data_IF_116952976264
#
_entry.id   IF_116952976264
#
_cell.length_a   1.000
_cell.length_b   1.000
_cell.length_c   1.000
_cell.angle_alpha   90.00
_cell.angle_beta   90.00
_cell.angle_gamma   90.00
#
_symmetry.space_group_name_H-M   'P 1'
#
loop_
_entity.id
_entity.type
_entity.pdbx_description
1 polymer ?
#
# COMPACT_ATOMS: atom_id res chain seq x y z
N UNK A 1 64.91 47.70 -1.17
CA UNK A 1 63.61 48.17 -1.79
C UNK A 1 63.53 46.70 -2.58
N UNK A 2 62.02 46.75 -2.71
CA UNK A 2 61.71 45.37 -2.79
C UNK A 2 60.96 44.38 -2.53
N UNK A 3 59.78 44.53 -1.19
CA UNK A 3 59.06 43.54 -0.84
C UNK A 3 58.25 42.74 -1.67
N UNK A 4 58.37 41.68 -1.48
CA UNK A 4 56.90 40.60 -1.85
C UNK A 4 56.82 39.97 -0.88
N UNK A 5 55.52 40.20 -0.47
CA UNK A 5 54.35 39.54 0.72
C UNK A 5 54.10 38.06 -0.02
N UNK A 6 54.66 37.15 0.57
CA UNK A 6 54.00 35.31 0.55
C UNK A 6 52.97 35.43 0.77
N UNK A 7 51.48 36.08 0.38
CA UNK A 7 50.48 35.87 1.11
C UNK A 7 49.84 34.53 0.53
N UNK A 8 50.19 33.41 1.67
CA UNK A 8 49.29 32.18 1.69
C UNK A 8 48.03 32.16 2.44
N UNK A 9 46.67 31.86 1.47
CA UNK A 9 46.15 32.21 2.05
C UNK A 9 45.79 30.25 3.41
N UNK A 10 45.58 30.55 4.85
CA UNK A 10 45.34 29.54 5.42
C UNK A 10 44.76 28.48 4.95
N UNK A 11 44.42 27.13 5.08
CA UNK A 11 43.73 26.20 5.16
C UNK A 11 42.68 26.38 5.62
N UNK A 12 41.27 26.49 5.11
CA UNK A 12 39.75 26.65 5.38
C UNK A 12 40.08 25.68 6.35
N UNK A 13 39.75 25.70 7.74
CA UNK A 13 39.35 24.11 8.31
C UNK A 13 38.18 23.88 8.12
N UNK A 14 38.09 22.45 7.98
CA UNK A 14 36.86 22.09 7.38
C UNK A 14 36.39 22.01 8.37
N UNK A 15 34.92 22.73 8.18
CA UNK A 15 33.67 23.25 9.00
C UNK A 15 33.03 21.81 8.88
N UNK A 16 33.28 20.88 9.72
CA UNK A 16 32.06 19.95 10.05
C UNK A 16 30.46 20.06 9.82
N UNK A 17 30.17 19.91 8.73
CA UNK A 17 28.73 20.29 8.58
C UNK A 17 27.98 19.44 9.27
N UNK A 18 27.30 20.14 10.53
CA UNK A 18 26.51 19.51 11.65
C UNK A 18 25.18 19.29 10.71
N UNK A 19 25.19 17.80 10.28
CA UNK A 19 23.67 16.91 9.83
C UNK A 19 23.06 18.16 10.32
N UNK A 20 21.81 18.53 9.09
CA UNK A 20 20.67 18.77 9.00
C UNK A 20 19.96 17.87 10.32
N UNK A 21 18.74 18.33 10.87
CA UNK A 21 17.63 17.81 11.50
C UNK A 21 16.90 16.49 10.70
N UNK A 22 17.18 16.65 9.43
CA UNK A 22 16.36 15.11 9.08
C UNK A 22 17.37 14.17 8.97
N UNK A 23 18.89 14.59 8.63
CA UNK A 23 19.59 13.44 8.71
C UNK A 23 20.05 13.10 9.99
N UNK A 24 20.51 13.84 11.19
CA UNK A 24 20.09 13.60 12.70
C UNK A 24 19.18 12.42 13.47
N UNK A 25 17.82 13.09 12.83
CA UNK A 25 16.82 11.92 13.12
C UNK A 25 16.92 10.79 12.92
N UNK A 26 17.26 10.26 11.28
CA UNK A 26 17.82 8.72 10.85
C UNK A 26 18.70 8.50 11.10
N UNK A 27 19.38 8.94 11.56
CA UNK A 27 20.61 8.56 12.17
C UNK A 27 20.11 7.74 13.82
N UNK A 28 19.56 8.82 14.86
CA UNK A 28 19.41 8.13 15.60
C UNK A 28 18.11 6.72 15.53
N UNK A 29 16.75 7.37 14.50
CA UNK A 29 16.23 5.98 14.34
C UNK A 29 16.71 4.78 14.32
N UNK A 30 18.25 4.85 13.32
CA UNK A 30 19.33 3.51 13.30
C UNK A 30 19.61 3.57 14.11
N UNK A 31 20.53 3.87 15.09
CA UNK A 31 20.78 3.44 16.48
C UNK A 31 19.92 3.12 17.33
N UNK A 32 19.04 3.12 17.37
CA UNK A 32 17.73 2.47 18.05
C UNK A 32 17.37 1.20 17.73
N UNK A 33 18.04 0.86 16.29
CA UNK A 33 17.94 -0.64 15.69
C UNK A 33 19.08 -1.58 16.38
N UNK A 34 20.16 -1.05 16.59
CA UNK A 34 21.50 -1.12 16.13
C UNK A 34 22.06 -1.18 15.15
N UNK A 35 23.42 -0.97 15.09
CA UNK A 35 24.26 -0.58 14.00
C UNK A 35 24.35 -1.95 12.91
N UNK A 36 24.12 -1.25 12.13
CA UNK A 36 23.75 -2.23 10.69
C UNK A 36 22.50 -2.88 10.19
N UNK A 37 21.52 -2.76 11.23
CA UNK A 37 20.90 -3.24 11.22
C UNK A 37 19.62 -2.50 10.26
N UNK A 38 19.01 -3.17 9.02
CA UNK A 38 18.31 -2.68 8.28
C UNK A 38 17.00 -2.16 9.10
N UNK A 39 16.33 -1.37 8.14
CA UNK A 39 15.05 -1.21 8.94
C UNK A 39 14.18 -2.52 8.60
N UNK A 40 13.05 -2.84 9.14
CA UNK A 40 11.91 -3.21 9.12
C UNK A 40 10.97 -2.57 8.31
N UNK A 41 10.21 -2.88 6.65
CA UNK A 41 9.22 -1.96 6.12
C UNK A 41 7.97 -2.39 6.68
N UNK A 42 7.40 -0.94 6.82
CA UNK A 42 6.07 -1.09 6.90
C UNK A 42 5.51 -1.37 5.84
N UNK A 43 4.55 -2.24 6.37
CA UNK A 43 3.34 -2.86 5.35
C UNK A 43 1.82 -2.05 6.07
N UNK A 44 0.53 -2.80 5.40
CA UNK A 44 -0.58 -1.57 4.95
C UNK A 44 -0.66 -2.01 6.88
N UNK A 45 -0.77 -3.35 7.08
CA UNK A 45 -1.04 -3.41 8.49
C UNK A 45 -0.66 -2.60 9.62
N UNK A 46 0.57 -2.43 9.58
CA UNK A 46 1.17 -2.24 10.36
C UNK A 46 1.22 -0.36 10.44
N UNK A 47 0.53 0.69 9.61
CA UNK A 47 0.57 1.52 9.13
C UNK A 47 -1.31 1.81 9.85
N UNK A 48 -2.06 0.64 9.51
CA UNK A 48 -3.37 0.34 9.96
C UNK A 48 -3.51 0.64 11.51
N UNK A 49 -2.38 -0.43 11.85
CA UNK A 49 -2.45 0.04 13.65
C UNK A 49 -1.59 0.78 13.82
N UNK A 50 -0.55 1.74 13.20
CA UNK A 50 -0.42 2.79 13.65
C UNK A 50 -1.84 4.03 13.97
N UNK A 51 -2.19 4.16 12.97
CA UNK A 51 -3.65 4.48 13.07
C UNK A 51 -4.41 4.71 14.03
N UNK A 52 -4.67 3.26 14.59
CA UNK A 52 -5.81 2.33 15.48
C UNK A 52 -5.17 2.90 17.13
N UNK A 53 -3.67 3.43 17.25
CA UNK A 53 -3.28 3.72 18.42
C UNK A 53 -2.51 5.34 18.27
N UNK A 54 -3.69 6.23 18.02
CA UNK A 54 -2.77 7.58 17.67
C UNK A 54 -2.29 7.99 19.12
N UNK A 55 -1.04 8.64 19.27
CA UNK A 55 -0.76 9.22 20.71
C UNK A 55 0.00 7.60 21.73
N UNK A 56 0.69 6.52 21.18
CA UNK A 56 1.26 5.95 21.50
C UNK A 56 3.00 5.78 21.17
N UNK A 57 3.52 7.06 21.69
CA UNK A 57 4.72 7.74 21.48
C UNK A 57 5.79 6.72 21.25
N UNK A 58 5.91 5.51 21.91
CA UNK A 58 6.59 3.70 22.09
C UNK A 58 6.10 3.62 20.38
N UNK A 59 4.94 3.47 20.12
CA UNK A 59 4.67 2.82 18.78
C UNK A 59 5.54 3.20 17.65
N UNK A 60 4.73 4.53 17.59
CA UNK A 60 5.17 5.32 16.73
C UNK A 60 6.96 5.33 16.34
N UNK A 61 7.50 5.60 17.55
CA UNK A 61 9.18 5.40 17.38
C UNK A 61 9.20 4.19 16.74
N UNK A 62 8.67 2.98 17.66
CA UNK A 62 9.15 1.51 16.88
C UNK A 62 8.91 1.48 15.67
N UNK A 63 8.09 1.96 14.81
CA UNK A 63 7.34 1.50 13.35
C UNK A 63 8.63 2.75 12.89
N UNK A 64 8.31 3.99 13.23
CA UNK A 64 9.38 5.03 12.24
C UNK A 64 10.84 4.38 12.02
N UNK A 65 11.24 4.08 13.37
CA UNK A 65 12.32 3.36 13.30
C UNK A 65 12.54 1.99 12.56
N UNK A 66 11.88 1.39 12.42
CA UNK A 66 11.46 -0.08 11.33
C UNK A 66 12.07 -0.69 12.58
N UNK A 67 11.52 -1.30 13.85
CA UNK A 67 12.38 -2.12 14.97
C UNK A 67 11.39 -3.57 14.65
N UNK A 68 12.56 -4.61 14.63
CA UNK A 68 12.13 -5.76 14.40
C UNK A 68 10.79 -6.23 15.89
N UNK A 69 9.54 -5.82 16.22
CA UNK A 69 8.98 -5.68 17.43
C UNK A 69 8.80 -7.37 17.99
N UNK A 70 8.55 -8.41 16.85
CA UNK A 70 8.52 -9.24 17.43
C UNK A 70 9.86 -10.20 17.80
N UNK A 71 10.99 -9.96 17.70
CA UNK A 71 12.53 -9.71 18.34
C UNK A 71 12.66 -9.31 19.66
N UNK A 72 11.88 -7.35 19.70
CA UNK A 72 12.02 -7.14 20.67
C UNK A 72 10.90 -7.79 21.99
N UNK A 73 9.91 -8.23 21.66
CA UNK A 73 8.72 -8.86 22.23
C UNK A 73 9.49 -10.04 22.96
N UNK A 74 10.57 -10.86 22.20
CA UNK A 74 10.72 -12.04 22.52
C UNK A 74 11.74 -11.65 23.31
N UNK A 75 12.82 -10.39 23.49
CA UNK A 75 13.61 -10.32 23.95
C UNK A 75 13.56 -9.66 25.28
N UNK A 76 11.93 -8.93 25.74
CA UNK A 76 10.94 -8.45 26.65
C UNK A 76 10.31 -9.43 27.55
N UNK A 77 10.67 -10.71 27.12
CA UNK A 77 9.96 -11.77 28.15
C UNK A 77 8.55 -12.01 27.58
N UNK A 78 7.93 -11.16 26.80
CA UNK A 78 6.28 -11.33 26.19
C UNK A 78 6.07 -11.51 24.94
N UNK A 79 6.78 -12.64 24.56
CA UNK A 79 5.94 -13.52 23.15
C UNK A 79 4.84 -13.44 22.71
N UNK A 80 4.72 -13.26 21.37
CA UNK A 80 3.06 -13.32 21.15
C UNK A 80 3.50 -14.98 21.27
N UNK A 81 1.80 -15.01 21.76
CA UNK A 81 1.46 -16.42 22.15
C UNK A 81 1.25 -17.73 21.24
N UNK A 82 1.19 -17.04 20.05
CA UNK A 82 0.55 -18.21 18.71
C UNK A 82 0.93 -17.89 17.84
N UNK A 83 2.13 -18.55 16.90
CA UNK A 83 2.21 -18.12 15.36
C UNK A 83 1.24 -18.15 14.66
N UNK A 84 1.80 -17.76 13.15
CA UNK A 84 0.41 -17.74 12.39
C UNK A 84 0.13 -19.31 11.87
N UNK A 85 -1.16 -19.27 12.12
CA UNK A 85 -2.04 -20.44 11.70
C UNK A 85 -1.87 -20.65 9.87
N UNK A 86 -0.84 -22.14 9.79
CA UNK A 86 -0.59 -22.53 8.23
C UNK A 86 -1.95 -22.41 7.70
N UNK A 87 -3.14 -23.70 8.40
CA UNK A 87 -4.28 -23.78 7.69
C UNK A 87 -5.36 -22.26 7.57
N UNK A 88 -5.01 -21.01 8.33
CA UNK A 88 -5.45 -20.10 8.02
C UNK A 88 -4.76 -19.66 6.78
N UNK A 89 -3.65 -19.70 6.54
CA UNK A 89 -2.83 -19.43 5.23
C UNK A 89 -3.02 -19.82 4.21
N UNK A 90 -3.46 -21.79 4.07
CA UNK A 90 -3.75 -21.93 3.00
C UNK A 90 -5.30 -21.44 2.43
N UNK A 91 -5.98 -21.44 3.49
CA UNK A 91 -7.77 -20.85 3.22
C UNK A 91 -7.62 -19.86 2.62
N UNK A 92 -6.81 -18.94 3.48
CA UNK A 92 -6.90 -17.28 2.51
C UNK A 92 -5.77 -17.57 0.90
N UNK A 93 -4.80 -18.51 0.49
CA UNK A 93 -4.36 -18.49 -0.44
C UNK A 93 -5.27 -19.00 -1.63
N UNK A 94 -6.37 -20.15 -0.94
CA UNK A 94 -7.08 -20.79 -1.72
C UNK A 94 -8.75 -19.96 -2.08
N UNK A 95 -9.20 -19.27 -1.26
CA UNK A 95 -9.98 -18.18 -1.57
C UNK A 95 -9.70 -17.56 -2.35
N UNK A 96 -8.48 -16.60 -2.08
CA UNK A 96 -8.03 -15.36 -3.10
C UNK A 96 -8.08 -15.84 -4.64
N UNK A 97 -7.25 -17.22 -4.68
CA UNK A 97 -7.14 -17.77 -5.90
C UNK A 97 -8.33 -18.12 -6.82
N UNK A 98 -9.35 -18.71 -5.74
CA UNK A 98 -10.72 -18.98 -6.65
C UNK A 98 -11.53 -17.44 -6.63
N UNK A 99 -11.37 -16.56 -5.90
CA UNK A 99 -11.56 -15.93 -6.27
C UNK A 99 -11.07 -14.19 -7.39
N UNK A 100 -9.41 -14.56 -7.53
CA UNK A 100 -8.97 -14.12 -9.14
C UNK A 100 -8.69 -15.21 -10.06
N UNK A 101 -9.65 -16.31 -9.56
CA UNK A 101 -9.92 -17.26 -11.18
C UNK A 101 -10.41 -16.22 -12.45
N UNK A 102 -10.51 -16.38 -13.23
CA UNK A 102 -10.87 -16.01 -14.66
C UNK A 102 -10.96 -14.43 -14.91
N UNK A 103 -9.23 -14.10 -14.79
CA UNK A 103 -8.52 -13.18 -14.72
C UNK A 103 -9.88 -11.55 -13.45
N UNK A 104 -10.14 -11.96 -12.73
CA UNK A 104 -10.74 -11.79 -11.45
C UNK A 104 -12.17 -11.74 -11.82
N UNK A 105 -12.94 -12.36 -13.19
CA UNK A 105 -14.34 -11.52 -13.54
C UNK A 105 -15.28 -11.47 -11.96
N UNK A 106 -15.31 -12.45 -11.07
CA UNK A 106 -15.70 -12.27 -10.41
C UNK A 106 -16.08 -11.39 -9.76
N UNK A 107 -14.67 -10.76 -9.04
CA UNK A 107 -14.41 -9.66 -8.63
C UNK A 107 -15.06 -8.55 -9.51
N UNK A 108 -14.94 -8.03 -10.23
CA UNK A 108 -15.66 -7.47 -11.44
C UNK A 108 -16.60 -7.23 -11.11
N UNK A 109 -17.52 -8.59 -11.16
CA UNK A 109 -18.86 -8.78 -11.19
C UNK A 109 -19.52 -7.91 -9.63
N UNK A 110 -18.97 -8.75 -8.88
CA UNK A 110 -19.30 -8.21 -7.29
C UNK A 110 -18.72 -6.50 -7.30
N UNK A 111 -18.54 -6.30 -7.72
CA UNK A 111 -18.01 -4.69 -7.67
C UNK A 111 -18.61 -3.91 -8.45
N UNK A 112 -19.26 -4.27 -9.75
CA UNK A 112 -20.68 -3.94 -10.37
C UNK A 112 -21.93 -4.02 -9.39
N UNK A 113 -22.07 -4.96 -9.06
CA UNK A 113 -23.12 -5.29 -8.41
C UNK A 113 -23.07 -4.20 -6.84
N UNK A 114 -22.34 -4.35 -5.89
CA UNK A 114 -22.17 -3.59 -5.18
C UNK A 114 -21.81 -1.84 -5.50
N UNK A 115 -20.80 -1.11 -6.01
CA UNK A 115 -20.68 0.32 -6.48
C UNK A 115 -21.48 0.95 -7.55
N UNK A 116 -22.43 -0.18 -8.11
CA UNK A 116 -23.34 0.45 -8.85
C UNK A 116 -22.10 1.01 -10.27
N UNK A 117 -22.70 1.73 -11.18
CA UNK A 117 -22.06 2.76 -11.90
C UNK A 117 -22.59 2.57 -13.75
N UNK A 118 -21.49 2.39 -14.39
CA UNK A 118 -21.33 1.86 -16.03
C UNK A 118 -21.85 0.61 -15.97
N UNK A 119 -22.47 0.46 -17.47
CA UNK A 119 -22.46 -0.87 -18.08
C UNK A 119 -22.06 -2.12 -17.47
N UNK A 120 -22.20 -3.07 -16.78
CA UNK A 120 -21.19 -4.46 -16.87
C UNK A 120 -20.06 -4.56 -17.89
N UNK A 121 -18.99 -5.27 -17.46
CA UNK A 121 -18.14 -5.33 -18.99
C UNK A 121 -18.69 -6.78 -19.29
N UNK A 122 -18.57 -6.60 -20.88
CA UNK A 122 -18.76 -7.74 -21.62
C UNK A 122 -18.07 -8.99 -20.84
N UNK A 123 -17.99 -10.61 -20.98
CA UNK A 123 -17.17 -11.36 -20.67
C UNK A 123 -15.76 -11.15 -21.74
N UNK A 124 -14.69 -11.24 -20.97
CA UNK A 124 -13.35 -11.06 -21.19
C UNK A 124 -13.04 -9.46 -21.73
N UNK A 125 -13.87 -8.77 -21.56
CA UNK A 125 -13.85 -7.24 -21.95
C UNK A 125 -13.01 -6.24 -20.87
N UNK A 126 -12.24 -7.14 -19.25
CA UNK A 126 -11.98 -6.66 -18.05
C UNK A 126 -10.34 -6.73 -18.85
N UNK A 127 -9.32 -5.59 -19.23
CA UNK A 127 -8.29 -5.13 -18.52
C UNK A 127 -7.60 -6.19 -17.61
N UNK A 128 -6.44 -6.64 -17.70
CA UNK A 128 -5.31 -7.07 -16.85
C UNK A 128 -4.15 -7.03 -17.19
N UNK A 129 -3.26 -5.81 -16.51
CA UNK A 129 -1.98 -5.48 -16.98
C UNK A 129 -1.29 -6.08 -16.22
N UNK A 130 0.05 -6.51 -17.08
CA UNK A 130 0.92 -7.32 -16.24
C UNK A 130 1.64 -6.37 -15.01
N UNK A 131 1.60 -6.68 -13.65
CA UNK A 131 2.58 -5.76 -13.03
C UNK A 131 3.76 -5.92 -12.39
N UNK A 132 4.30 -7.02 -12.96
CA UNK A 132 5.61 -7.56 -12.93
C UNK A 132 6.84 -6.73 -13.13
N UNK A 133 7.95 -6.39 -12.13
CA UNK A 133 9.28 -5.73 -12.24
C UNK A 133 10.06 -5.84 -11.32
N UNK A 134 11.50 -5.37 -11.09
CA UNK A 134 12.51 -5.56 -10.72
C UNK A 134 11.56 -4.68 -9.07
N UNK A 135 11.92 -5.71 -7.53
CA UNK A 135 11.41 -4.97 -6.88
C UNK A 135 10.65 -4.35 -6.36
N UNK A 136 10.30 -3.72 -5.26
CA UNK A 136 9.11 -3.24 -4.78
C UNK A 136 8.82 -1.58 -5.26
N UNK A 137 9.79 -0.91 -5.62
CA UNK A 137 10.06 0.50 -6.50
C UNK A 137 9.97 0.23 -8.13
N UNK A 138 10.56 -0.72 -8.63
CA UNK A 138 10.17 -1.48 -10.20
C UNK A 138 8.57 -1.84 -10.08
N UNK A 139 7.97 -2.79 -9.39
CA UNK A 139 6.57 -2.66 -9.46
C UNK A 139 5.84 -1.42 -8.70
N UNK A 140 5.68 -0.58 -8.07
CA UNK A 140 5.11 0.45 -8.06
C UNK A 140 5.50 1.72 -9.42
N UNK A 141 6.40 1.63 -9.89
CA UNK A 141 6.35 2.59 -11.18
C UNK A 141 5.19 1.72 -12.23
N UNK A 142 5.92 0.62 -12.58
CA UNK A 142 5.07 -0.64 -13.30
C UNK A 142 3.33 -0.46 -12.54
N UNK A 143 2.93 -0.24 -11.77
CA UNK A 143 1.66 -0.32 -11.25
C UNK A 143 0.95 1.78 -11.34
N UNK A 144 2.04 2.42 -11.48
CA UNK A 144 1.61 3.93 -11.66
C UNK A 144 1.06 4.32 -13.26
N UNK A 145 1.78 3.14 -13.83
CA UNK A 145 1.98 3.29 -15.49
C UNK A 145 0.92 2.70 -15.88
N UNK A 146 0.25 1.58 -15.43
CA UNK A 146 -0.71 0.59 -15.40
C UNK A 146 -1.84 1.30 -15.20
N UNK A 147 -1.76 2.41 -14.01
CA UNK A 147 -3.15 3.05 -13.83
C UNK A 147 -3.61 4.37 -14.66
N UNK A 148 -2.41 4.74 -15.16
CA UNK A 148 -2.11 5.93 -16.34
C UNK A 148 -3.04 5.16 -17.62
N UNK A 149 -2.91 4.22 -17.94
CA UNK A 149 -2.97 3.48 -19.22
C UNK A 149 -4.15 3.12 -18.85
N UNK A 150 -4.67 2.61 -17.80
CA UNK A 150 -6.32 2.61 -17.33
C UNK A 150 -6.93 3.88 -17.24
N UNK A 151 -6.79 4.83 -16.68
CA UNK A 151 -7.33 5.97 -16.72
C UNK A 151 -8.03 6.60 -18.59
N UNK A 152 -6.92 6.28 -19.47
CA UNK A 152 -6.92 6.90 -20.78
C UNK A 152 -7.59 5.98 -21.18
N UNK A 153 -8.39 4.45 -20.86
CA UNK A 153 -8.78 3.65 -21.37
C UNK A 153 -10.63 3.73 -20.90
N UNK A 154 -11.45 3.66 -22.12
CA UNK A 154 -12.78 3.56 -21.86
C UNK A 154 -13.26 2.29 -21.29
N UNK A 155 -13.24 1.78 -20.40
CA UNK A 155 -13.00 0.24 -20.42
C UNK A 155 -12.35 -0.13 -18.89
N UNK A 156 -13.15 -1.33 -18.26
CA UNK A 156 -12.89 -2.19 -17.02
C UNK A 156 -11.73 -2.43 -17.41
N UNK A 157 -11.04 -1.91 -16.13
CA UNK A 157 -9.29 -2.65 -15.69
C UNK A 157 -8.94 -3.21 -14.29
N UNK A 158 -9.15 -4.12 -13.92
CA UNK A 158 -8.70 -4.91 -12.68
C UNK A 158 -7.07 -5.28 -12.65
N UNK A 159 -6.68 -4.43 -11.69
CA UNK A 159 -5.08 -4.71 -11.27
C UNK A 159 -4.87 -5.59 -10.40
N UNK A 160 -4.43 -7.08 -10.55
CA UNK A 160 -4.34 -7.91 -9.45
C UNK A 160 -2.60 -7.57 -8.74
N UNK A 161 -3.02 -7.37 -7.19
CA UNK A 161 -1.82 -6.83 -6.47
C UNK A 161 -1.03 -5.66 -6.75
N UNK A 162 -1.79 -4.57 -7.27
CA UNK A 162 -0.94 -3.59 -7.81
C UNK A 162 0.28 -3.37 -6.30
N UNK A 163 1.38 -2.60 -7.02
CA UNK A 163 1.86 -2.08 -5.59
C UNK A 163 2.37 -0.43 -5.98
N UNK A 164 1.43 0.11 -4.56
CA UNK A 164 1.54 1.24 -4.13
C UNK A 164 2.71 1.75 -3.62
N UNK A 165 2.91 3.12 -3.26
CA UNK A 165 4.39 3.90 -2.71
C UNK A 165 3.66 5.02 -1.90
N UNK A 166 3.46 4.53 -0.05
CA UNK A 166 3.43 5.55 0.30
C UNK A 166 4.78 6.65 1.40
N UNK A 167 4.64 7.77 1.21
CA UNK A 167 5.58 7.86 1.88
C UNK A 167 5.29 8.16 3.21
N UNK A 168 6.22 7.65 4.36
CA UNK A 168 5.74 7.49 6.27
C UNK A 168 7.40 7.67 6.65
N UNK A 169 7.41 9.24 7.43
CA UNK A 169 8.24 9.80 7.86
C UNK A 169 9.88 9.75 7.04
N UNK A 170 9.53 10.35 5.51
CA UNK A 170 10.22 10.64 4.62
C UNK A 170 11.26 9.18 4.12
N UNK A 171 10.19 7.91 4.56
CA UNK A 171 10.86 6.57 3.81
C UNK A 171 9.83 5.71 3.52
N UNK A 172 9.96 5.34 1.73
CA UNK A 172 8.64 4.45 1.46
C UNK A 172 8.23 3.32 2.12
N UNK A 173 7.20 3.31 1.52
CA UNK A 173 6.20 2.11 2.59
C UNK A 173 5.40 1.73 1.40
N UNK A 174 5.64 0.56 0.55
CA UNK A 174 5.44 -0.44 -0.02
C UNK A 174 4.27 -1.29 -0.09
N UNK A 175 3.10 -0.89 -0.56
CA UNK A 175 1.88 -1.59 -0.11
C UNK A 175 1.26 -2.44 -1.37
N UNK A 176 0.89 -3.39 -0.65
CA UNK A 176 0.47 -4.22 -2.07
C UNK A 176 -1.29 -4.51 -1.54
N UNK A 177 -2.32 -3.84 -2.20
CA UNK A 177 -3.73 -4.23 -1.94
C UNK A 177 -3.66 -5.75 -2.73
N UNK A 178 -4.47 -6.07 -2.25
CA UNK A 178 -5.43 -7.42 -3.10
C UNK A 178 -5.75 -6.85 -4.50
N UNK A 179 -6.77 -6.09 -4.68
CA UNK A 179 -6.78 -5.77 -6.12
C UNK A 179 -6.97 -4.14 -6.12
N UNK A 180 -7.13 -3.59 -7.27
CA UNK A 180 -7.96 -2.43 -7.35
C UNK A 180 -8.11 -2.19 -8.86
N UNK A 181 -9.61 -1.79 -8.70
CA UNK A 181 -10.22 -1.76 -9.95
C UNK A 181 -10.78 -0.31 -10.81
N UNK A 182 -10.42 0.29 -11.76
CA UNK A 182 -10.48 1.16 -12.62
C UNK A 182 -12.02 1.12 -13.46
N UNK A 183 -12.89 1.84 -13.14
CA UNK A 183 -13.82 2.05 -13.89
C UNK A 183 -14.24 2.63 -14.83
N UNK A 184 -14.72 2.45 -16.60
CA UNK A 184 -14.80 3.65 -17.39
C UNK A 184 -14.93 4.86 -17.02
N UNK A 185 -15.73 5.40 -15.92
CA UNK A 185 -15.92 6.66 -15.59
C UNK A 185 -15.23 7.17 -14.49
N UNK A 186 -13.62 6.63 -14.73
CA UNK A 186 -12.30 6.87 -14.05
C UNK A 186 -12.45 6.59 -12.44
N UNK A 187 -13.86 6.43 -11.42
CA UNK A 187 -13.30 5.85 -10.31
C UNK A 187 -12.68 4.59 -10.32
N UNK A 188 -11.37 4.80 -9.17
CA UNK A 188 -10.72 4.09 -8.66
C UNK A 188 -11.11 3.22 -7.39
N UNK A 189 -11.52 1.65 -7.36
CA UNK A 189 -11.97 1.06 -6.28
C UNK A 189 -10.92 0.27 -5.73
N UNK A 190 -10.61 0.11 -4.14
CA UNK A 190 -9.62 -0.38 -3.73
C UNK A 190 -10.59 -1.66 -3.28
N UNK A 191 -10.35 -3.22 -3.65
CA UNK A 191 -11.08 -4.14 -3.49
C UNK A 191 -10.17 -5.33 -2.40
N UNK A 192 -10.54 -5.54 -0.83
CA UNK A 192 -9.62 -6.26 -0.20
C UNK A 192 -10.24 -7.65 0.16
N UNK A 193 -9.68 -8.67 0.01
CA UNK A 193 -9.92 -10.14 -0.22
C UNK A 193 -9.55 -10.54 1.11
N UNK A 194 -10.15 -11.04 1.99
CA UNK A 194 -10.26 -11.48 3.34
C UNK A 194 -11.28 -13.35 3.56
N UNK A 195 -10.14 -14.41 4.17
CA UNK A 195 -11.16 -15.41 4.26
C UNK A 195 -11.46 -15.65 5.55
N UNK A 196 -12.26 -14.53 6.22
CA UNK A 196 -13.38 -14.91 6.85
C UNK A 196 -14.49 -15.13 6.29
N UNK A 197 -15.35 -16.02 6.93
CA UNK A 197 -16.86 -16.54 6.50
C UNK A 197 -17.63 -15.07 6.95
N UNK A 198 -18.57 -14.72 5.83
CA UNK A 198 -19.89 -14.17 6.54
C UNK A 198 -20.86 -15.05 7.08
N UNK A 199 -21.60 -14.44 8.06
CA UNK A 199 -22.24 -15.18 9.10
C UNK A 199 -23.55 -14.94 8.68
N UNK A 200 -24.42 -15.44 8.55
CA UNK A 200 -25.90 -15.12 8.04
C UNK A 200 -26.10 -13.74 7.52
N UNK A 201 -24.92 -13.68 6.76
CA UNK A 201 -25.05 -12.18 5.64
C UNK A 201 -24.01 -10.83 6.40
N UNK A 202 -23.55 -11.45 7.51
CA UNK A 202 -22.70 -10.34 8.13
C UNK A 202 -21.50 -11.09 8.75
N UNK A 203 -20.02 -10.46 8.41
CA UNK A 203 -19.10 -10.76 8.90
C UNK A 203 -18.46 -10.01 10.30
N UNK A 204 -17.87 -10.88 10.85
CA UNK A 204 -17.40 -10.10 12.64
C UNK A 204 -16.76 -8.70 12.27
N UNK A 205 -17.48 -7.97 13.16
CA UNK A 205 -17.20 -6.01 13.33
C UNK A 205 -15.91 -6.04 13.53
N UNK A 206 -15.06 -6.85 13.90
CA UNK A 206 -13.38 -6.42 14.28
C UNK A 206 -12.71 -6.43 13.18
N UNK A 207 -13.42 -7.55 12.69
CA UNK A 207 -12.06 -8.15 11.31
C UNK A 207 -12.73 -6.88 10.03
N UNK A 208 -13.66 -6.61 9.54
CA UNK A 208 -13.91 -5.68 8.92
C UNK A 208 -13.38 -4.22 9.34
N UNK A 209 -13.55 -4.05 10.58
CA UNK A 209 -13.13 -2.61 10.78
C UNK A 209 -11.38 -3.02 10.72
N UNK A 210 -10.40 -4.05 10.56
CA UNK A 210 -9.18 -4.05 10.69
C UNK A 210 -8.94 -4.16 8.98
N UNK A 211 -10.15 -4.60 8.41
CA UNK A 211 -9.96 -4.87 6.89
C UNK A 211 -10.13 -3.04 6.27
N UNK A 212 -11.09 -2.54 6.85
CA UNK A 212 -11.35 -1.06 6.37
C UNK A 212 -10.16 -0.05 6.55
N UNK A 213 -9.60 -0.20 8.08
CA UNK A 213 -8.33 0.33 8.11
C UNK A 213 -7.16 0.51 6.93
N UNK A 214 -7.04 -0.95 6.95
CA UNK A 214 -6.03 -1.43 6.17
C UNK A 214 -6.36 -0.51 4.22
N UNK A 215 -7.84 -0.92 3.72
CA UNK A 215 -8.26 -0.38 2.36
C UNK A 215 -7.87 1.18 2.85
N UNK A 216 -8.20 2.15 3.84
CA UNK A 216 -7.94 3.38 3.81
C UNK A 216 -6.67 3.66 3.61
N UNK A 217 -5.60 2.76 4.39
CA UNK A 217 -3.85 3.05 3.63
C UNK A 217 -3.82 3.03 2.30
N UNK A 218 -4.27 1.68 1.74
CA UNK A 218 -4.45 2.08 0.47
C UNK A 218 -4.66 2.52 -0.28
N UNK A 219 -6.33 3.37 -0.24
CA UNK A 219 -6.63 4.40 -0.69
C UNK A 219 -6.33 5.87 -0.98
N UNK A 220 -5.37 6.06 0.92
CA UNK A 220 -4.70 7.14 0.81
C UNK A 220 -3.21 7.11 -0.22
N UNK A 221 -2.70 5.69 -0.35
CA UNK A 221 -1.38 5.33 -1.24
C UNK A 221 -2.00 5.74 -2.88
N UNK A 222 -3.46 5.67 -3.20
CA UNK A 222 -4.02 5.24 -4.81
C UNK A 222 -4.04 7.31 -5.03
N UNK A 223 -4.77 7.64 -4.33
CA UNK A 223 -4.89 9.08 -3.84
C UNK A 223 -3.42 9.77 -4.70
N UNK A 224 -2.59 9.25 -3.89
CA UNK A 224 -1.35 10.13 -4.69
C UNK A 224 -1.34 9.88 -6.38
N UNK A 225 -1.27 8.70 -6.47
CA UNK A 225 -1.33 8.10 -7.70
C UNK A 225 -2.26 9.37 -8.65
N UNK A 226 -3.15 8.83 -8.46
CA UNK A 226 -4.48 9.40 -9.25
C UNK A 226 -3.95 10.80 -9.50
N UNK A 227 -3.59 12.02 -8.32
CA UNK A 227 -3.37 13.11 -8.42
C UNK A 227 -2.47 13.26 -9.16
N UNK A 228 -1.01 12.51 -9.37
CA UNK A 228 0.23 12.54 -10.23
C UNK A 228 -0.33 12.47 -11.44
N UNK A 229 -1.30 11.48 -11.90
CA UNK A 229 -1.87 10.95 -13.25
C UNK A 229 -2.63 12.14 -13.68
N UNK A 230 -3.73 12.79 -12.90
CA UNK A 230 -4.24 14.16 -12.97
C UNK A 230 -3.47 15.53 -13.36
N UNK A 231 -2.28 15.14 -13.15
CA UNK A 231 -1.65 16.81 -13.19
C UNK A 231 -0.63 16.64 -14.39
N UNK A 232 -0.61 15.61 -14.93
CA UNK A 232 0.22 14.82 -16.09
C UNK A 232 -1.01 14.83 -17.71
N UNK A 233 -1.65 14.64 -17.03
CA UNK A 233 -3.33 14.17 -18.46
C UNK A 233 -3.25 15.61 -19.64
N UNK A 234 -3.40 15.39 -20.58
CA UNK A 234 -3.36 16.48 -21.51
C UNK A 234 -4.96 17.27 -21.47
N UNK A 235 -5.03 18.13 -20.99
CA UNK A 235 -6.65 19.16 -21.52
C UNK A 235 -7.27 18.52 -21.92
N UNK A 236 -7.21 17.70 -23.13
CA UNK A 236 -8.01 16.75 -24.52
C UNK A 236 -7.79 15.81 -24.86
N UNK A 237 -7.48 15.23 -23.73
CA UNK A 237 -7.43 13.91 -23.67
C UNK A 237 -7.56 12.65 -22.58
N UNK A 238 -8.31 13.25 -21.59
CA UNK A 238 -8.61 12.01 -20.54
C UNK A 238 -9.78 12.10 -20.89
N UNK A 239 -10.68 10.62 -20.75
CA UNK A 239 -11.75 10.78 -21.27
C UNK A 239 -12.32 10.79 -19.74
N UNK A 240 -11.79 10.41 -18.30
CA UNK A 240 -12.23 11.10 -17.28
C UNK A 240 -11.53 11.21 -16.47
N UNK A 241 -11.70 12.23 -15.31
CA UNK A 241 -9.97 12.62 -14.00
C UNK A 241 -10.39 11.46 -13.45
N UNK A 242 -9.32 11.17 -13.20
CA UNK A 242 -9.01 9.87 -12.19
C UNK A 242 -9.78 10.54 -10.42
N UNK A 243 -10.45 9.41 -10.00
CA UNK A 243 -10.89 9.58 -8.43
C UNK A 243 -10.78 8.74 -8.08
N UNK A 244 -10.43 8.36 -6.50
CA UNK A 244 -10.34 7.44 -5.32
C UNK A 244 -11.99 7.09 -5.02
N UNK A 245 -12.64 6.24 -4.99
CA UNK A 245 -13.95 5.77 -4.35
C UNK A 245 -13.56 6.07 -2.58
N UNK A 246 -14.54 6.68 -1.95
CA UNK A 246 -14.67 7.03 -0.59
C UNK A 246 -14.93 5.36 0.37
N UNK A 247 -15.23 4.68 -1.10
CA UNK A 247 -16.01 3.16 -0.29
C UNK A 247 -14.81 2.12 -0.90
N UNK A 248 -14.48 1.26 -0.17
CA UNK A 248 -13.95 0.01 -0.26
C UNK A 248 -14.42 -1.31 -0.84
N UNK A 249 -14.30 -2.26 -1.64
CA UNK A 249 -15.10 -3.66 -1.77
C UNK A 249 -14.16 -4.32 -0.74
N UNK A 250 -15.28 -4.86 0.48
CA UNK A 250 -14.80 -5.76 1.19
C UNK A 250 -15.17 -7.51 0.48
N UNK A 251 -14.56 -8.48 0.30
CA UNK A 251 -14.47 -9.38 -0.44
C UNK A 251 -14.45 -10.66 0.07
N UNK A 252 -15.14 -11.85 0.83
CA UNK A 252 -15.04 -12.59 1.48
C UNK A 252 -16.12 -13.58 1.47
N UNK A 253 -15.50 -15.01 1.97
CA UNK A 253 -16.64 -16.27 1.30
C UNK A 253 -18.24 -15.56 2.48
N UNK A 254 -18.89 -15.76 1.52
CA UNK A 254 -20.64 -15.80 1.81
C UNK A 254 -20.53 -16.79 3.42
N UNK A 255 -20.21 -18.30 3.01
CA UNK A 255 -20.56 -18.62 4.75
C UNK A 255 -19.51 -19.81 4.12
N UNK A 256 -19.18 -21.02 4.91
CA UNK A 256 -18.18 -22.05 4.45
C UNK A 256 -17.87 -22.66 3.49
N UNK A 257 -19.10 -22.36 2.34
CA UNK A 257 -18.97 -23.10 0.64
C UNK A 257 -18.08 -22.27 0.37
N UNK A 258 -16.90 -21.27 0.81
CA UNK A 258 -16.24 -20.41 -0.10
C UNK A 258 -16.66 -19.64 -1.30
N UNK A 259 -17.96 -19.09 -1.15
CA UNK A 259 -18.19 -18.50 -2.27
C UNK A 259 -18.19 -17.35 -2.36
N UNK A 260 -17.65 -16.48 -3.08
CA UNK A 260 -17.76 -15.20 -3.01
C UNK A 260 -18.62 -14.33 -2.51
N UNK A 261 -18.52 -13.28 -1.78
CA UNK A 261 -19.75 -12.20 -1.71
C UNK A 261 -18.48 -10.83 -0.97
N UNK A 262 -19.57 -9.74 -0.81
CA UNK A 262 -19.04 -8.61 -0.34
C UNK A 262 -20.24 -8.04 -0.02
#
# INVERSE_FOLDING_TARGET
MNVFRDSRPEPAAARTRRPGPATGLRARLAELRGPGVPPRPLDARALAALAANPGCRRRALLDGAGVDKAALARALGSPAPFGQSRFAIARGHSFEARVKADGGAELVRLAHEQLGGPEAPEPGAVATPDLSAAGPQGRAARTALALREAAAHDGWTLLDHPMLALDVAGSPAYLEPDAVVVRPDGLWTVLEIKSFPMIDGAADTAKVGAAARQAAVYALALEQVAEQVARHAPEDGAAHTPRVGERALLVCPKDFSNLPAA
#
